data_IF_378729098177
#
_entry.id   IF_378729098177
#
_cell.length_a   1.000
_cell.length_b   1.000
_cell.length_c   1.000
_cell.angle_alpha   90.00
_cell.angle_beta   90.00
_cell.angle_gamma   90.00
#
_symmetry.space_group_name_H-M   'P 1'
#
loop_
_entity.id
_entity.type
_entity.pdbx_description
1 polymer ?
#
# COMPACT_ATOMS: atom_id res chain seq x y z
N UNK A 1 -4.50 -23.10 -4.20
CA UNK A 1 -3.79 -23.12 -3.47
C UNK A 1 -4.06 -21.65 -2.43
N UNK A 2 -4.82 -22.83 -1.01
CA UNK A 2 -5.53 -22.08 -0.29
C UNK A 2 -4.95 -21.21 0.67
N UNK A 3 -5.57 -20.10 0.87
CA UNK A 3 -5.06 -18.75 2.16
C UNK A 3 -4.94 -19.36 3.25
N UNK A 4 -3.66 -18.86 3.91
CA UNK A 4 -3.09 -19.12 5.33
C UNK A 4 -3.95 -18.03 6.30
N UNK A 5 -5.25 -18.19 6.23
CA UNK A 5 -5.84 -17.30 7.60
C UNK A 5 -5.38 -18.08 8.77
N UNK A 6 -4.78 -17.27 9.35
CA UNK A 6 -3.87 -17.53 10.97
C UNK A 6 -4.47 -16.67 11.82
N UNK A 7 -5.50 -17.53 12.57
CA UNK A 7 -5.83 -17.11 14.35
C UNK A 7 -4.86 -16.94 15.08
N UNK A 8 -5.19 -15.46 15.64
CA UNK A 8 -4.55 -15.02 16.38
C UNK A 8 -4.44 -16.19 17.42
N UNK A 9 -3.33 -16.77 17.87
CA UNK A 9 -2.83 -17.75 18.77
C UNK A 9 -1.82 -17.51 19.70
N UNK A 10 -2.29 -17.95 21.50
CA UNK A 10 -1.40 -17.71 22.18
C UNK A 10 0.12 -18.30 22.06
N UNK A 11 0.19 -18.80 21.13
CA UNK A 11 1.41 -19.19 20.53
C UNK A 11 2.45 -18.23 19.85
N UNK A 12 1.62 -17.62 18.52
CA UNK A 12 1.83 -16.26 18.04
C UNK A 12 1.99 -15.21 18.33
N UNK A 13 1.27 -14.99 19.72
CA UNK A 13 1.36 -13.75 20.98
C UNK A 13 2.83 -14.03 21.26
N UNK A 14 3.25 -15.03 21.97
CA UNK A 14 4.64 -15.39 22.72
C UNK A 14 5.84 -15.43 21.55
N UNK A 15 5.57 -15.75 20.36
CA UNK A 15 6.67 -15.46 19.17
C UNK A 15 6.74 -14.02 19.01
N UNK A 16 5.59 -13.03 19.42
CA UNK A 16 5.94 -11.73 18.70
C UNK A 16 6.29 -10.87 19.29
N UNK A 17 5.96 -11.23 21.17
CA UNK A 17 6.49 -10.65 22.00
C UNK A 17 8.43 -11.29 22.24
N UNK A 18 8.61 -12.25 21.83
CA UNK A 18 9.80 -12.69 21.73
C UNK A 18 10.46 -11.47 20.74
N UNK A 19 10.21 -11.45 20.08
CA UNK A 19 10.74 -10.20 18.23
C UNK A 19 11.00 -8.74 19.17
N UNK A 20 9.93 -8.80 19.68
CA UNK A 20 9.76 -7.52 20.50
C UNK A 20 11.01 -7.20 21.72
N UNK A 21 11.35 -8.06 22.09
CA UNK A 21 11.93 -8.06 23.29
C UNK A 21 13.65 -7.98 22.58
N UNK A 22 13.03 -8.89 21.53
CA UNK A 22 15.23 -9.11 21.05
C UNK A 22 15.26 -7.88 20.22
N UNK A 23 14.49 -7.19 19.48
CA UNK A 23 14.19 -5.93 18.91
C UNK A 23 14.64 -4.56 19.40
N UNK A 24 13.74 -4.43 20.84
CA UNK A 24 14.37 -3.14 22.06
C UNK A 24 15.80 -3.69 22.30
N UNK A 25 16.08 -4.39 22.60
CA UNK A 25 17.83 -4.80 23.50
C UNK A 25 18.80 -4.49 22.52
N UNK A 26 18.63 -4.53 21.02
CA UNK A 26 19.62 -3.95 20.05
C UNK A 26 19.33 -2.29 19.52
N UNK A 27 18.40 -1.67 20.39
CA UNK A 27 18.36 -0.24 20.14
C UNK A 27 17.73 -0.05 19.11
N UNK A 28 17.20 -0.81 17.89
CA UNK A 28 16.92 -0.46 17.07
C UNK A 28 15.49 -0.37 16.75
N UNK A 29 15.36 0.29 18.07
CA UNK A 29 13.72 0.44 18.26
C UNK A 29 13.21 2.04 18.63
N UNK A 30 13.06 3.12 17.54
CA UNK A 30 12.74 4.47 17.40
C UNK A 30 11.02 4.89 18.36
N UNK A 31 10.95 5.67 18.98
CA UNK A 31 9.74 5.76 19.97
C UNK A 31 8.16 6.10 19.45
N UNK A 32 8.11 5.18 18.20
CA UNK A 32 6.91 5.23 17.54
C UNK A 32 6.55 3.51 17.17
N UNK A 33 6.71 2.52 17.89
CA UNK A 33 6.58 1.22 18.55
C UNK A 33 5.28 1.14 18.75
N UNK A 34 4.64 0.83 19.03
CA UNK A 34 3.05 0.43 19.86
C UNK A 34 2.98 -1.07 19.90
N UNK A 35 3.10 -1.75 21.18
CA UNK A 35 2.55 -3.13 21.37
C UNK A 35 1.47 -3.32 21.39
N UNK A 36 0.75 -3.23 20.11
CA UNK A 36 -0.72 -3.84 19.94
C UNK A 36 -0.67 -5.39 19.98
N UNK A 37 -1.82 -5.74 20.73
CA UNK A 37 -1.98 -7.28 20.77
C UNK A 37 -0.61 -8.41 21.18
N UNK A 38 0.79 -7.41 21.66
CA UNK A 38 1.69 -8.74 21.91
C UNK A 38 2.58 -8.25 20.93
N UNK A 39 2.19 -8.01 19.50
CA UNK A 39 3.15 -8.15 18.42
C UNK A 39 4.05 -6.50 18.15
N UNK A 40 4.88 -7.07 17.70
CA UNK A 40 5.97 -5.80 17.37
C UNK A 40 5.71 -5.11 15.86
N UNK A 41 4.44 -4.60 15.61
CA UNK A 41 4.14 -3.81 14.43
C UNK A 41 5.01 -2.33 14.46
N UNK A 42 5.49 -2.39 13.38
CA UNK A 42 6.18 -0.99 13.04
C UNK A 42 4.77 0.19 12.58
N UNK A 43 4.04 -0.44 11.80
CA UNK A 43 3.13 0.52 11.80
C UNK A 43 1.45 0.07 11.89
N UNK A 44 0.57 0.94 12.53
CA UNK A 44 -0.82 0.33 12.56
C UNK A 44 -1.26 1.66 12.28
N UNK A 45 -2.23 1.49 11.76
CA UNK A 45 -3.20 2.16 10.74
C UNK A 45 -4.25 1.76 10.55
N UNK A 46 -5.69 2.69 10.78
CA UNK A 46 -7.19 2.58 10.59
C UNK A 46 -7.40 2.00 9.67
N UNK A 47 -7.85 1.23 8.58
CA UNK A 47 -8.40 1.52 7.06
C UNK A 47 -9.93 1.92 6.96
N UNK A 48 -9.99 3.11 6.17
CA UNK A 48 -11.70 3.85 6.05
C UNK A 48 -12.57 3.11 5.37
N UNK A 49 -11.92 2.37 4.57
CA UNK A 49 -12.81 1.60 4.21
C UNK A 49 -13.29 -0.30 4.38
N UNK A 50 -12.37 -0.41 5.06
CA UNK A 50 -12.97 -1.73 6.06
C UNK A 50 -12.98 -1.41 8.04
N UNK A 51 -14.35 -1.18 7.72
CA UNK A 51 -14.71 -0.13 9.56
C UNK A 51 -13.93 -1.18 10.38
N UNK A 52 -13.57 -1.42 11.33
CA UNK A 52 -12.85 -2.29 12.26
C UNK A 52 -11.99 -2.70 12.23
N UNK A 53 -11.44 -2.54 10.79
CA UNK A 53 -9.81 -3.02 10.66
C UNK A 53 -8.83 -1.97 10.23
N UNK A 54 -7.73 -2.92 10.91
CA UNK A 54 -6.28 -2.41 11.06
C UNK A 54 -5.52 -3.41 9.93
N UNK A 55 -4.34 -2.25 9.20
CA UNK A 55 -3.47 -2.42 8.52
C UNK A 55 -2.20 -2.96 9.46
N UNK A 56 -1.41 -3.41 9.86
CA UNK A 56 -0.47 -4.35 10.54
C UNK A 56 0.75 -4.50 9.71
N UNK A 57 1.66 -4.04 9.91
CA UNK A 57 3.08 -4.38 9.27
C UNK A 57 4.38 -4.82 10.25
N UNK A 58 4.56 -5.91 9.89
CA UNK A 58 5.85 -6.55 11.21
C UNK A 58 6.83 -7.27 10.33
N UNK A 59 8.23 -6.27 10.46
CA UNK A 59 9.46 -6.58 10.16
C UNK A 59 9.61 -8.34 10.94
N UNK A 60 10.07 -9.12 9.13
CA UNK A 60 10.51 -10.26 9.74
C UNK A 60 11.83 -10.82 9.75
N UNK A 61 12.24 -11.66 10.56
CA UNK A 61 13.95 -12.05 10.79
C UNK A 61 13.79 -12.90 10.09
N UNK A 62 15.18 -12.72 9.50
CA UNK A 62 16.10 -13.50 8.53
C UNK A 62 16.20 -12.47 6.97
N UNK A 63 16.14 -11.41 7.11
CA UNK A 63 16.98 -10.92 6.04
C UNK A 63 18.04 -11.01 5.78
N UNK A 64 18.38 -11.66 4.47
CA UNK A 64 19.41 -11.90 3.74
C UNK A 64 20.08 -10.76 3.31
N UNK A 65 21.30 -10.34 3.71
CA UNK A 65 22.33 -9.36 3.61
C UNK A 65 21.24 -7.87 2.96
N UNK A 66 20.60 -7.24 3.79
CA UNK A 66 20.57 -6.19 4.14
C UNK A 66 19.30 -5.67 3.32
N UNK A 67 18.65 -6.63 3.11
CA UNK A 67 16.72 -6.39 2.67
C UNK A 67 16.18 -6.60 4.05
N UNK A 68 15.49 -5.86 4.52
CA UNK A 68 14.25 -5.85 5.80
C UNK A 68 13.07 -6.45 4.57
N UNK A 69 12.86 -7.74 5.35
CA UNK A 69 11.33 -8.42 4.59
C UNK A 69 10.64 -7.68 5.84
N UNK A 70 9.30 -7.06 5.27
CA UNK A 70 8.05 -6.99 6.14
C UNK A 70 6.82 -8.04 5.67
N UNK A 71 5.93 -8.29 6.24
CA UNK A 71 4.84 -8.58 6.66
C UNK A 71 3.54 -7.69 6.62
N UNK A 72 3.13 -7.66 5.53
CA UNK A 72 1.71 -6.31 5.68
C UNK A 72 0.27 -7.62 6.09
N UNK A 73 -0.55 -7.44 7.17
CA UNK A 73 -1.78 -7.92 7.24
C UNK A 73 -2.82 -7.57 7.50
N UNK A 74 -4.13 -7.37 6.89
CA UNK A 74 -5.05 -6.82 7.59
C UNK A 74 -5.71 -7.72 9.03
N UNK A 75 -5.59 -6.64 10.20
CA UNK A 75 -6.75 -7.70 11.07
C UNK A 75 -8.02 -6.84 11.31
N UNK A 76 -8.75 -8.00 11.42
CA UNK A 76 -10.13 -7.64 11.72
C UNK A 76 -10.59 -9.18 12.61
N UNK A 77 -11.31 -8.62 13.49
CA UNK A 77 -12.63 -9.13 14.65
C UNK A 77 -11.79 -11.11 14.47
N UNK A 78 -9.93 -10.54 15.50
CA UNK A 78 -9.28 -11.70 15.88
C UNK A 78 -8.85 -12.61 14.64
N UNK A 79 -9.02 -11.92 13.37
CA UNK A 79 -8.03 -12.52 11.96
C UNK A 79 -6.97 -11.57 11.26
N UNK A 80 -6.18 -12.46 11.22
CA UNK A 80 -4.88 -11.94 9.78
C UNK A 80 -5.23 -12.39 8.80
N UNK A 81 -5.50 -11.03 7.70
CA UNK A 81 -5.40 -11.38 6.63
C UNK A 81 -3.69 -11.31 5.35
N UNK A 82 -3.35 -11.71 5.57
CA UNK A 82 -1.72 -11.86 4.65
C UNK A 82 -2.13 -11.22 3.13
N UNK A 83 -1.07 -10.17 3.34
CA UNK A 83 -1.05 -9.07 1.82
C UNK A 83 0.47 -9.92 1.75
N UNK A 84 0.35 -10.83 0.73
CA UNK A 84 1.58 -11.60 0.58
C UNK A 84 1.65 -10.85 -1.10
N UNK A 85 0.89 -9.81 -1.58
CA UNK A 85 1.03 -9.37 -2.87
C UNK A 85 0.35 -10.28 -3.70
N UNK A 86 0.24 -9.12 -4.85
CA UNK A 86 -0.73 -9.51 -5.84
C UNK A 86 -2.30 -9.05 -5.82
N UNK A 87 -2.76 -9.69 -6.52
CA UNK A 87 -4.50 -9.38 -6.26
C UNK A 87 -5.55 -10.07 -5.51
N UNK A 88 -5.23 -11.49 -5.58
CA UNK A 88 -5.75 -12.67 -4.43
C UNK A 88 -5.95 -11.97 -3.13
N UNK A 89 -5.21 -11.77 -2.43
CA UNK A 89 -5.27 -11.36 -1.25
C UNK A 89 -6.01 -9.90 -0.66
N UNK A 90 -5.93 -9.33 -1.77
CA UNK A 90 -7.02 -8.12 -1.29
C UNK A 90 -8.55 -8.08 -1.73
N UNK A 91 -8.71 -9.16 -2.82
CA UNK A 91 -10.13 -9.84 -3.03
C UNK A 91 -10.28 -10.60 -1.92
N UNK A 92 -9.45 -11.28 -1.58
CA UNK A 92 -10.41 -12.19 -0.55
C UNK A 92 -10.44 -11.52 0.87
N UNK A 93 -9.77 -10.81 1.03
CA UNK A 93 -9.90 -9.50 1.96
C UNK A 93 -11.10 -8.84 1.90
N UNK A 94 -11.46 -7.98 0.54
CA UNK A 94 -12.48 -7.58 0.44
C UNK A 94 -13.81 -8.38 0.73
N UNK A 95 -13.64 -9.98 0.41
CA UNK A 95 -14.69 -10.41 0.82
C UNK A 95 -14.72 -11.01 2.42
N UNK A 96 -13.95 -10.92 3.49
CA UNK A 96 -14.08 -11.67 4.30
C UNK A 96 -14.49 -10.26 5.66
N UNK A 97 -13.56 -9.07 4.91
CA UNK A 97 -13.57 -7.90 5.78
C UNK A 97 -14.99 -7.08 5.34
N UNK A 98 -16.00 -6.44 6.09
CA UNK A 98 -16.88 -5.62 5.25
C UNK A 98 -16.18 -4.49 4.51
N UNK A 99 -16.17 -4.72 3.46
CA UNK A 99 -15.78 -3.16 2.47
C UNK A 99 -16.82 -2.60 2.26
N UNK A 100 -16.59 -1.18 2.84
CA UNK A 100 -17.33 -0.12 2.71
C UNK A 100 -16.38 1.12 2.36
N UNK A 101 -17.30 1.50 0.88
CA UNK A 101 -16.82 2.27 -0.07
C UNK A 101 -17.59 3.41 0.16
N UNK A 102 -17.19 4.39 -0.12
CA UNK A 102 -17.95 5.96 -0.27
C UNK A 102 -17.12 7.19 -0.90
N UNK A 103 -17.49 7.85 -1.24
CA UNK A 103 -17.01 9.05 -1.78
C UNK A 103 -15.44 9.69 -1.40
N UNK A 104 -15.87 9.50 0.39
CA UNK A 104 -14.76 9.98 1.21
C UNK A 104 -13.66 9.19 1.67
N UNK A 105 -13.94 7.81 1.53
CA UNK A 105 -12.72 6.60 1.81
C UNK A 105 -11.93 6.13 0.22
N UNK A 106 -12.56 6.24 -1.05
CA UNK A 106 -12.16 5.48 -2.11
C UNK A 106 -10.93 5.25 -2.65
N UNK A 107 -10.90 6.91 -2.48
CA UNK A 107 -9.24 7.60 -2.85
C UNK A 107 -8.37 6.69 -1.95
N UNK A 108 -8.18 6.56 -0.55
CA UNK A 108 -7.79 6.05 0.51
C UNK A 108 -7.75 4.21 -0.03
N UNK A 109 -8.88 3.17 -0.27
CA UNK A 109 -8.93 2.51 -0.86
C UNK A 109 -8.13 2.15 -2.14
N UNK A 110 -7.45 3.17 -2.86
CA UNK A 110 -6.78 3.07 -4.29
C UNK A 110 -5.37 3.42 -4.12
N UNK A 111 -5.63 4.18 -3.23
CA UNK A 111 -3.70 4.16 -2.55
C UNK A 111 -3.53 2.84 -2.10
N UNK A 112 -4.15 2.00 -1.01
CA UNK A 112 -4.34 0.86 -0.29
C UNK A 112 -3.69 -0.38 -1.56
N UNK A 113 -4.55 -0.29 -2.53
CA UNK A 113 -4.95 -1.39 -3.61
C UNK A 113 -3.80 -0.88 -4.58
N UNK A 114 -3.01 0.15 -5.02
CA UNK A 114 -2.02 0.39 -6.01
C UNK A 114 -0.59 -0.13 -4.55
N UNK A 115 -0.61 0.29 -3.91
CA UNK A 115 0.46 0.11 -2.61
C UNK A 115 0.79 -1.80 -2.99
N UNK A 116 -0.13 -2.47 -2.43
CA UNK A 116 -0.37 -3.47 -2.22
C UNK A 116 -0.76 -4.62 -3.11
N UNK A 117 -0.97 -4.67 -4.20
CA UNK A 117 -1.48 -5.51 -5.46
C UNK A 117 -0.08 -5.01 -6.43
N UNK A 118 0.12 -5.71 -6.82
CA UNK A 118 1.80 -5.56 -7.74
C UNK A 118 1.73 -7.00 -8.36
N UNK A 119 2.13 -6.73 -9.51
CA UNK A 119 2.58 -8.51 -10.31
C UNK A 119 4.15 -8.24 -10.40
N UNK A 120 4.50 -9.69 -11.11
CA UNK A 120 5.45 -10.02 -11.48
C UNK A 120 6.66 -9.02 -12.29
N UNK A 121 5.98 -7.69 -13.07
CA UNK A 121 6.70 -6.70 -13.94
C UNK A 121 6.17 -5.56 -12.79
N UNK A 122 5.97 -5.44 -12.19
CA UNK A 122 5.73 -4.14 -10.99
C UNK A 122 4.39 -4.09 -10.81
N UNK A 123 4.18 -3.00 -9.71
CA UNK A 123 2.66 -2.09 -9.48
C UNK A 123 2.65 -0.81 -10.07
N UNK A 124 1.35 -0.44 -10.25
CA UNK A 124 1.19 0.97 -10.30
C UNK A 124 1.89 1.80 -9.38
N UNK A 125 2.37 2.75 -9.73
CA UNK A 125 3.03 3.56 -8.24
C UNK A 125 1.74 5.32 -8.77
N UNK A 126 1.21 5.01 -7.58
CA UNK A 126 -0.02 6.50 -7.47
C UNK A 126 1.20 7.77 -7.03
N UNK A 127 1.32 8.64 -7.87
CA UNK A 127 2.02 9.90 -7.59
C UNK A 127 1.47 10.91 -7.33
N UNK A 128 0.66 11.67 -6.28
CA UNK A 128 0.23 12.44 -5.77
C UNK A 128 0.95 14.20 -5.63
N UNK A 129 2.12 13.79 -5.88
CA UNK A 129 3.23 14.92 -5.33
C UNK A 129 4.73 14.71 -5.65
N UNK A 130 5.35 15.57 -6.24
CA UNK A 130 6.32 15.53 -6.95
C UNK A 130 7.41 14.71 -6.16
N UNK A 131 7.18 15.07 -4.85
CA UNK A 131 8.54 14.46 -3.87
C UNK A 131 8.52 12.69 -4.25
N UNK A 132 7.56 12.18 -4.31
CA UNK A 132 6.91 10.66 -4.32
C UNK A 132 7.78 9.78 -5.81
N UNK A 133 8.27 10.88 -6.89
CA UNK A 133 9.01 10.45 -8.42
C UNK A 133 10.11 10.29 -7.20
N UNK A 134 10.68 8.44 -7.62
CA UNK A 134 12.07 8.05 -6.45
C UNK A 134 13.23 8.46 -7.80
N UNK A 135 13.61 9.85 -8.05
CA UNK A 135 15.09 10.27 -8.89
C UNK A 135 15.73 9.86 -8.61
N UNK A 136 16.67 9.32 -9.36
CA UNK A 136 18.11 8.59 -9.55
C UNK A 136 19.04 10.24 -9.54
N UNK A 137 20.06 10.67 -8.86
CA UNK A 137 20.90 11.48 -9.38
C UNK A 137 21.69 10.90 -10.33
N UNK A 138 21.21 11.65 -11.79
CA UNK A 138 21.46 11.31 -13.32
C UNK A 138 23.14 12.47 -13.54
N UNK A 139 24.13 11.72 -14.00
CA UNK A 139 25.22 12.41 -14.55
C UNK A 139 24.20 12.49 -16.63
N UNK A 140 23.29 13.64 -16.35
CA UNK A 140 22.79 13.56 -17.67
C UNK A 140 21.73 14.62 -17.12
N UNK A 141 20.48 14.71 -18.81
CA UNK A 141 19.42 15.86 -18.23
C UNK A 141 19.10 15.76 -17.13
N UNK A 142 18.62 16.81 -16.79
CA UNK A 142 17.38 17.10 -15.49
C UNK A 142 16.32 17.66 -16.11
N UNK A 143 15.54 16.19 -16.17
CA UNK A 143 14.14 15.99 -16.18
C UNK A 143 12.95 16.76 -15.61
N UNK A 144 13.55 16.66 -13.98
CA UNK A 144 12.39 16.24 -12.58
C UNK A 144 11.66 17.81 -12.87
N UNK A 145 12.20 19.30 -13.10
CA UNK A 145 11.31 20.80 -13.15
C UNK A 145 10.33 20.42 -14.27
N UNK A 146 10.37 19.61 -15.38
CA UNK A 146 9.68 19.64 -16.31
C UNK A 146 8.42 18.83 -15.76
N UNK A 147 8.92 17.52 -15.60
CA UNK A 147 8.07 16.22 -14.87
C UNK A 147 7.18 16.41 -13.80
N UNK A 148 7.57 17.29 -12.84
CA UNK A 148 6.87 17.50 -11.52
C UNK A 148 5.45 18.59 -11.80
N UNK A 149 5.45 19.47 -12.98
CA UNK A 149 4.50 19.96 -13.35
C UNK A 149 3.32 18.99 -14.00
N UNK A 150 3.79 18.09 -14.73
CA UNK A 150 2.72 16.54 -14.93
C UNK A 150 2.12 15.99 -13.82
N UNK A 151 2.43 16.05 -12.82
CA UNK A 151 1.94 15.09 -11.54
C UNK A 151 0.56 16.12 -11.77
N UNK A 152 -0.74 15.13 -10.85
CA UNK A 152 -1.89 15.12 -11.28
C UNK A 152 -2.36 14.96 -9.68
N UNK A 153 -2.59 14.92 -8.75
CA UNK A 153 -3.28 13.91 -7.45
C UNK A 153 -4.48 13.33 -7.46
N UNK A 154 -4.49 12.17 -6.93
CA UNK A 154 -5.96 11.58 -7.39
C UNK A 154 -6.96 12.41 -6.91
N UNK A 155 -8.00 12.31 -7.96
CA UNK A 155 -9.34 13.17 -7.56
C UNK A 155 -10.34 12.21 -7.55
N UNK A 156 -11.32 11.78 -7.05
CA UNK A 156 -12.77 11.75 -7.31
C UNK A 156 -13.61 12.67 -8.39
N UNK A 157 -13.50 12.01 -9.70
CA UNK A 157 -14.31 12.72 -10.77
C UNK A 157 -15.56 12.19 -11.10
N UNK A 158 -16.17 11.42 -10.82
CA UNK A 158 -18.06 10.66 -10.93
C UNK A 158 -17.45 9.97 -10.39
N UNK A 159 -19.08 9.17 -9.89
CA UNK A 159 -19.59 8.37 -9.40
C UNK A 159 -21.04 8.00 -10.00
N UNK A 160 -20.40 6.42 -10.26
CA UNK A 160 -22.25 5.93 -11.12
C UNK A 160 -22.53 5.08 -10.86
N UNK A 161 -23.76 4.24 -11.41
CA UNK A 161 -24.07 2.74 -10.53
C UNK A 161 -22.89 1.79 -10.56
N UNK A 162 -22.02 1.78 -11.53
CA UNK A 162 -21.01 0.41 -11.15
C UNK A 162 -20.15 1.02 -9.80
N UNK A 163 -19.79 2.40 -9.55
CA UNK A 163 -18.88 2.53 -8.33
C UNK A 163 -18.31 3.95 -8.90
N UNK A 164 -16.68 4.07 -7.99
CA UNK A 164 -16.65 5.34 -8.38
C UNK A 164 -15.15 5.65 -9.31
N UNK A 165 -15.41 6.94 -10.01
CA UNK A 165 -14.16 7.07 -11.48
C UNK A 165 -13.41 8.41 -10.92
N UNK A 166 -12.04 7.83 -10.67
CA UNK A 166 -11.00 8.96 -10.13
C UNK A 166 -10.46 8.98 -11.21
N UNK A 167 -9.40 10.22 -10.96
CA UNK A 167 -8.42 10.38 -12.54
C UNK A 167 -6.91 10.86 -11.18
N UNK A 168 -6.21 10.03 -11.66
CA UNK A 168 -4.32 10.35 -11.33
C UNK A 168 -3.38 10.30 -12.09
N UNK A 169 -2.20 10.26 -11.61
CA UNK A 169 -1.50 10.01 -12.08
C UNK A 169 -0.68 8.94 -11.69
N UNK A 170 0.31 7.80 -12.42
CA UNK A 170 0.87 6.81 -12.09
C UNK A 170 2.27 6.83 -12.52
N UNK A 171 3.11 6.38 -11.91
CA UNK A 171 4.29 5.51 -12.26
C UNK A 171 4.03 3.94 -12.82
N UNK A 172 4.83 3.92 -14.28
CA UNK A 172 5.14 2.11 -13.97
C UNK A 172 6.26 2.07 -15.29
N UNK A 173 7.21 1.22 -14.16
CA UNK A 173 8.45 1.21 -14.53
C UNK A 173 9.26 2.92 -14.78
N UNK A 174 9.21 2.90 -15.94
CA UNK A 174 9.98 4.18 -16.15
C UNK A 174 9.13 5.24 -16.87
N UNK A 175 7.92 5.37 -16.85
CA UNK A 175 7.03 5.55 -17.46
C UNK A 175 5.74 6.52 -16.71
N UNK A 176 5.87 7.77 -16.87
CA UNK A 176 4.82 8.32 -16.02
C UNK A 176 3.17 8.47 -16.76
N UNK A 177 2.33 8.02 -16.36
CA UNK A 177 1.08 8.24 -17.14
C UNK A 177 -0.03 9.11 -16.56
N UNK A 178 -1.50 9.26 -16.82
CA UNK A 178 -2.65 9.55 -16.49
C UNK A 178 -3.96 8.47 -16.79
N UNK A 179 -4.18 8.54 -15.43
CA UNK A 179 -5.29 6.90 -16.22
C UNK A 179 -6.52 7.55 -15.57
N UNK A 180 -7.99 6.73 -15.87
CA UNK A 180 -8.93 6.87 -15.03
C UNK A 180 -8.72 5.63 -14.67
N UNK A 181 -9.21 5.45 -12.97
CA UNK A 181 -8.93 4.45 -12.33
C UNK A 181 -10.48 4.15 -11.25
N UNK A 182 -11.52 2.99 -12.21
CA UNK A 182 -12.56 2.48 -12.16
C UNK A 182 -12.58 2.00 -10.61
N UNK A 183 -13.38 2.45 -9.53
CA UNK A 183 -13.38 1.42 -8.34
C UNK A 183 -14.46 0.97 -8.65
N UNK A 184 -15.30 -0.41 -8.58
CA UNK A 184 -16.60 -0.96 -7.68
C UNK A 184 -16.42 -0.91 -6.74
N UNK A 185 -18.25 -0.78 -6.57
CA UNK A 185 -18.32 -1.07 -4.95
C UNK A 185 -17.66 -2.45 -4.22
N UNK A 186 -17.34 -3.30 -5.06
CA UNK A 186 -16.92 -4.60 -4.58
C UNK A 186 -15.54 -4.31 -4.20
N UNK A 187 -14.85 -3.28 -4.40
CA UNK A 187 -13.11 -2.98 -4.59
C UNK A 187 -12.89 -3.27 -5.94
N UNK A 188 -13.22 -4.20 -7.08
CA UNK A 188 -12.79 -4.10 -8.07
C UNK A 188 -12.13 -3.02 -8.62
N UNK A 189 -11.23 -3.52 -9.58
CA UNK A 189 -10.16 -2.00 -10.31
C UNK A 189 -10.38 -2.16 -11.49
N UNK A 190 -10.53 -1.20 -12.26
CA UNK A 190 -10.31 -1.26 -13.31
C UNK A 190 -9.61 0.03 -13.61
N UNK A 191 -8.59 0.25 -14.73
CA UNK A 191 -7.75 1.57 -15.33
C UNK A 191 -8.60 1.84 -16.72
N UNK A 192 -8.53 2.49 -17.44
CA UNK A 192 -8.68 3.40 -18.65
C UNK A 192 -8.30 4.24 -18.82
N UNK A 193 -8.49 4.32 -20.23
CA UNK A 193 -7.64 5.98 -20.42
C UNK A 193 -6.29 6.49 -20.34
N UNK A 194 -5.79 5.35 -20.56
CA UNK A 194 -4.16 5.49 -20.23
C UNK A 194 -3.20 6.36 -21.43
N UNK A 195 -3.15 7.72 -20.93
CA UNK A 195 -2.42 8.69 -21.45
C UNK A 195 -1.13 8.60 -21.00
N UNK A 196 -0.14 7.90 -21.50
CA UNK A 196 1.47 8.19 -21.36
C UNK A 196 2.18 10.00 -21.40
N UNK A 197 2.34 10.26 -20.27
CA UNK A 197 3.10 12.21 -20.25
C UNK A 197 4.38 12.20 -20.03
N UNK A 198 5.10 10.84 -19.91
CA UNK A 198 6.24 10.87 -19.95
C UNK A 198 7.38 9.64 -19.87
N UNK A 199 8.27 9.50 -20.59
CA UNK A 199 8.96 8.21 -20.72
C UNK A 199 10.44 8.30 -20.21
N UNK A 200 11.03 7.21 -20.23
CA UNK A 200 12.62 7.18 -19.90
C UNK A 200 13.41 7.56 -19.02
N UNK A 201 12.43 7.96 -18.27
CA UNK A 201 12.86 8.62 -16.52
C UNK A 201 13.81 7.80 -15.55
N UNK A 202 15.01 8.76 -15.38
CA UNK A 202 15.69 8.28 -14.70
C UNK A 202 15.52 8.29 -13.30
N UNK A 203 14.60 7.35 -13.02
CA UNK A 203 14.09 6.84 -11.57
C UNK A 203 14.51 5.69 -10.78
N UNK A 204 14.82 5.51 -9.92
CA UNK A 204 14.67 3.92 -9.09
C UNK A 204 13.60 3.19 -9.68
N UNK A 205 13.75 1.93 -10.09
CA UNK A 205 12.43 1.18 -9.37
C UNK A 205 11.88 1.20 -8.00
N UNK A 206 10.94 1.42 -7.98
CA UNK A 206 10.27 1.70 -5.85
C UNK A 206 10.24 0.58 -5.83
N UNK A 207 10.89 -0.16 -4.89
CA UNK A 207 9.86 -0.94 -3.92
C UNK A 207 8.55 -0.31 -3.49
N UNK A 208 7.52 -1.50 -3.04
CA UNK A 208 6.63 -0.66 -2.33
C UNK A 208 6.94 0.15 -1.25
N UNK A 209 6.95 1.60 -1.24
CA UNK A 209 7.07 2.42 -0.63
C UNK A 209 5.20 2.21 0.23
N UNK A 210 5.10 2.27 1.21
CA UNK A 210 3.24 2.54 2.15
C UNK A 210 3.33 3.60 2.12
N UNK A 211 2.28 4.39 1.33
CA UNK A 211 1.71 5.71 1.52
C UNK A 211 0.44 5.82 2.94
N UNK A 212 0.72 6.92 3.58
CA UNK A 212 0.27 7.23 4.78
C UNK A 212 -1.55 7.30 4.59
N UNK A 213 -2.86 6.58 4.67
CA UNK A 213 -4.11 6.86 5.01
C UNK A 213 -4.11 8.61 5.84
N UNK A 214 -5.07 8.55 5.07
CA UNK A 214 -5.57 10.14 5.50
C UNK A 214 -6.24 10.10 6.74
N UNK A 215 -5.43 10.66 7.93
CA UNK A 215 -6.03 10.64 9.62
C UNK A 215 -6.89 11.66 9.22
N UNK A 216 -8.12 11.09 9.16
CA UNK A 216 -8.83 11.90 9.70
C UNK A 216 -9.64 12.22 11.08
N UNK A 217 -9.22 13.99 11.10
CA UNK A 217 -9.20 14.82 12.31
C UNK A 217 -10.58 14.86 12.93
#
# INVERSE_FOLDING_TARGET
MGFDREKITPELMELARRMGDRLAEHRLLSPTWQTDHGFLAFLSETLPFYPGARLLIFPMAGARLGQPQERTVIEHNDFLYILAGGLAPVMEANAAVPLALNKGNVADYLRFYLTYVSDKAGGIKLVEEPYQIPWIEAEGEYQEPAVNKLVRPLRLIDTDDDGYVLNGTGLYQDAMFRATFRVGYDGTLIIEDEEQIASDLNIRHAGNIPQPFATTG
#
